data_IF_034166517121
#
_entry.id   IF_034166517121
#
_cell.length_a   1.000
_cell.length_b   1.000
_cell.length_c   1.000
_cell.angle_alpha   90.00
_cell.angle_beta   90.00
_cell.angle_gamma   90.00
#
_symmetry.space_group_name_H-M   'P 1'
#
loop_
_entity.id
_entity.type
_entity.pdbx_description
1 polymer ?
#
# COMPACT_ATOMS: atom_id res chain seq x y z
N UNK A 1 -29.95 14.82 -4.16
CA UNK A 1 -29.20 14.74 -3.21
C UNK A 1 -27.69 14.17 -3.29
N UNK A 2 -26.72 14.88 -4.04
CA UNK A 2 -25.68 14.85 -4.33
C UNK A 2 -24.49 14.44 -3.13
N UNK A 3 -24.13 13.23 -3.11
CA UNK A 3 -23.49 12.97 -1.57
C UNK A 3 -22.13 13.71 -1.89
N UNK A 4 -21.70 15.17 -1.67
CA UNK A 4 -20.57 15.26 -1.01
C UNK A 4 -19.89 14.48 -0.89
N UNK A 5 -19.63 13.51 -1.35
CA UNK A 5 -18.08 12.25 -0.63
C UNK A 5 -16.77 13.45 -0.76
N UNK A 6 -16.44 13.71 1.17
CA UNK A 6 -15.37 14.41 1.39
C UNK A 6 -14.47 13.86 0.41
N UNK A 7 -14.00 14.35 -0.43
CA UNK A 7 -12.59 13.98 -0.98
C UNK A 7 -11.43 14.41 -0.13
N UNK A 8 -11.31 13.85 0.80
CA UNK A 8 -10.09 13.49 1.79
C UNK A 8 -8.98 12.53 0.77
N UNK A 9 -8.85 13.09 -0.45
CA UNK A 9 -7.67 12.23 -0.80
C UNK A 9 -6.27 12.89 -0.42
N UNK A 10 -6.00 12.19 1.42
CA UNK A 10 -4.68 11.99 1.79
C UNK A 10 -3.90 11.91 0.51
N UNK A 11 -2.76 12.83 -0.37
CA UNK A 11 -1.89 12.27 -0.82
C UNK A 11 -0.93 11.75 -0.73
N UNK A 12 -0.45 10.76 -1.82
CA UNK A 12 0.33 9.31 -1.60
C UNK A 12 1.37 9.81 -0.73
N UNK A 13 2.56 10.93 -0.99
CA UNK A 13 3.10 11.82 -0.54
C UNK A 13 3.22 12.05 0.62
N UNK A 14 2.14 13.07 1.45
CA UNK A 14 1.38 13.06 2.57
C UNK A 14 2.10 11.46 3.69
N UNK A 15 1.25 10.40 2.86
CA UNK A 15 0.87 8.94 3.67
C UNK A 15 2.48 8.37 3.89
N UNK A 16 3.08 8.46 2.72
CA UNK A 16 4.66 8.28 2.71
C UNK A 16 5.96 8.94 3.97
N UNK A 17 5.10 10.41 3.70
CA UNK A 17 5.76 11.46 5.23
C UNK A 17 5.51 10.71 6.25
N UNK A 18 4.14 10.53 6.49
CA UNK A 18 4.42 9.97 7.88
C UNK A 18 4.57 8.84 8.07
N UNK A 19 4.87 7.89 7.11
CA UNK A 19 5.48 6.58 6.94
C UNK A 19 6.89 6.77 7.40
N UNK A 20 7.51 7.53 6.87
CA UNK A 20 9.19 7.98 7.15
C UNK A 20 8.89 8.49 8.61
N UNK A 21 8.13 9.20 8.89
CA UNK A 21 8.00 9.78 10.65
C UNK A 21 7.99 8.54 11.33
N UNK A 22 7.15 7.83 11.15
CA UNK A 22 7.06 6.71 11.75
C UNK A 22 8.34 5.79 12.28
N UNK A 23 8.66 5.68 10.92
CA UNK A 23 10.35 4.77 10.72
C UNK A 23 11.50 5.56 11.88
N UNK A 24 11.29 6.95 12.17
CA UNK A 24 12.26 7.42 12.99
C UNK A 24 11.74 6.97 14.75
N UNK A 25 11.11 6.30 14.50
CA UNK A 25 10.19 5.88 16.17
C UNK A 25 10.29 4.85 16.21
N UNK A 26 9.88 4.13 15.48
CA UNK A 26 9.82 2.55 15.31
C UNK A 26 9.82 2.12 13.52
N UNK A 27 11.37 1.60 13.47
CA UNK A 27 11.89 1.53 11.89
C UNK A 27 10.88 0.25 11.77
N UNK A 28 10.46 -1.04 11.84
CA UNK A 28 9.55 -1.59 11.64
C UNK A 28 8.51 -1.59 11.16
N UNK A 29 7.72 -0.42 12.12
CA UNK A 29 6.54 -0.31 11.91
C UNK A 29 6.27 0.79 10.75
N UNK A 30 7.22 2.00 10.57
CA UNK A 30 7.73 2.59 9.37
C UNK A 30 7.29 2.13 8.09
N UNK A 31 8.66 1.45 7.68
CA UNK A 31 8.94 0.22 7.28
C UNK A 31 7.69 -0.41 6.25
N UNK A 32 6.45 -1.08 7.57
CA UNK A 32 5.49 -1.47 7.30
C UNK A 32 4.42 -0.91 6.22
N UNK A 33 4.31 0.62 7.18
CA UNK A 33 3.52 1.43 6.71
C UNK A 33 3.63 2.16 5.20
N UNK A 34 5.01 2.09 4.94
CA UNK A 34 5.46 2.49 3.70
C UNK A 34 5.15 1.62 2.66
N UNK A 35 5.27 0.10 3.16
CA UNK A 35 5.36 -0.79 2.10
C UNK A 35 3.96 -1.08 2.03
N UNK A 36 3.02 -1.11 2.01
CA UNK A 36 1.51 -0.82 2.61
C UNK A 36 1.21 0.05 1.41
N UNK A 37 1.81 1.59 1.99
CA UNK A 37 0.70 2.44 0.62
C UNK A 37 1.13 2.33 -0.42
N UNK A 38 2.68 1.65 -0.97
CA UNK A 38 3.19 1.10 -2.16
C UNK A 38 2.13 0.32 -2.80
N UNK A 39 1.76 -0.93 -2.16
CA UNK A 39 1.00 -1.94 -2.93
C UNK A 39 -0.25 -1.03 -2.67
N UNK A 40 -0.98 -0.20 -2.50
CA UNK A 40 -2.19 0.51 -1.98
C UNK A 40 -2.17 1.28 -3.88
N UNK A 41 -0.90 2.23 -3.77
CA UNK A 41 -0.73 2.95 -4.43
C UNK A 41 -0.73 2.01 -6.13
N UNK A 42 -0.48 1.04 -6.10
CA UNK A 42 -0.27 -0.12 -7.36
C UNK A 42 -1.87 -0.77 -7.53
N UNK A 43 -2.48 -0.88 -6.76
CA UNK A 43 -4.13 -1.46 -7.02
C UNK A 43 -4.81 -0.36 -6.69
N UNK A 44 -4.19 1.14 -6.70
CA UNK A 44 -5.49 2.29 -7.16
C UNK A 44 -4.77 2.34 -8.51
N UNK A 45 -3.81 2.32 -9.08
CA UNK A 45 -3.28 2.79 -10.01
C UNK A 45 -3.95 2.08 -11.15
N UNK A 46 -3.53 0.61 -10.80
CA UNK A 46 -4.32 -0.55 -11.90
C UNK A 46 -5.42 -0.61 -11.96
N UNK A 47 -6.27 -0.14 -11.33
CA UNK A 47 -7.79 0.26 -10.99
C UNK A 47 -7.56 1.58 -12.01
N UNK A 48 -7.39 2.62 -12.13
CA UNK A 48 -7.75 3.58 -12.90
C UNK A 48 -7.81 3.39 -14.12
N UNK A 49 -6.17 2.42 -14.56
CA UNK A 49 -5.93 1.87 -15.42
C UNK A 49 -7.19 0.71 -16.25
N UNK A 50 -7.83 0.97 -17.24
CA UNK A 50 -9.14 -0.40 -17.75
C UNK A 50 -9.06 -1.28 -17.52
N UNK A 51 -8.90 -1.83 -16.24
CA UNK A 51 -8.81 -3.16 -16.58
C UNK A 51 -9.43 -4.01 -17.41
N UNK A 52 -10.55 -3.83 -17.97
CA UNK A 52 -11.01 -4.78 -18.51
C UNK A 52 -10.30 -4.91 -20.11
N UNK A 53 -9.54 -3.44 -20.84
CA UNK A 53 -9.20 -3.39 -21.84
C UNK A 53 -7.49 -3.68 -21.75
N UNK A 54 -7.20 -3.29 -20.62
CA UNK A 54 -5.65 -3.38 -20.90
C UNK A 54 -5.03 -4.70 -19.76
N UNK A 55 -4.34 -5.59 -20.52
CA UNK A 55 -4.01 -6.89 -19.70
C UNK A 55 -2.85 -6.36 -19.06
N UNK A 56 -2.06 -4.82 -19.10
CA UNK A 56 -0.89 -4.47 -18.39
C UNK A 56 -1.70 -3.57 -16.94
N UNK A 57 -2.57 -3.26 -17.08
CA UNK A 57 -3.47 -2.77 -16.23
C UNK A 57 -4.00 -4.44 -14.47
N UNK A 58 -3.79 -5.13 -15.27
CA UNK A 58 -4.42 -6.64 -14.77
C UNK A 58 -2.80 -6.95 -13.88
N UNK A 59 -1.91 -7.22 -14.75
CA UNK A 59 -0.62 -7.36 -14.18
C UNK A 59 -0.33 -6.78 -13.09
N UNK A 60 -0.21 -5.11 -13.17
CA UNK A 60 -0.49 -3.91 -11.72
C UNK A 60 -1.12 -4.40 -10.74
N UNK A 61 -2.44 -4.70 -10.89
CA UNK A 61 -3.28 -4.86 -10.20
C UNK A 61 -2.94 -6.49 -8.93
N UNK A 62 -2.58 -7.27 -10.22
CA UNK A 62 -2.24 -8.66 -9.28
C UNK A 62 -0.97 -8.24 -8.86
N UNK A 63 -0.15 -7.73 -9.00
CA UNK A 63 1.38 -7.25 -8.33
C UNK A 63 1.21 -6.60 -7.19
N UNK A 64 0.33 -5.46 -6.99
CA UNK A 64 -0.55 -4.72 -5.68
C UNK A 64 -1.02 -5.60 -4.95
N UNK A 65 -1.80 -6.51 -5.32
CA UNK A 65 -1.99 -7.57 -4.84
C UNK A 65 -1.11 -8.92 -4.30
N UNK A 66 -0.18 -9.22 -4.33
CA UNK A 66 0.78 -10.26 -4.51
C UNK A 66 1.84 -9.34 -3.15
N UNK A 67 1.85 -8.00 -3.64
CA UNK A 67 2.67 -7.52 -2.88
C UNK A 67 2.04 -7.08 -1.12
N UNK A 68 0.79 -7.11 -1.12
CA UNK A 68 0.11 -6.61 -0.04
C UNK A 68 -0.05 -8.37 0.82
N UNK A 69 -0.58 -9.43 -0.23
CA UNK A 69 -0.19 -10.39 0.64
C UNK A 69 1.20 -10.90 1.22
N UNK A 70 2.53 -11.09 0.16
CA UNK A 70 3.52 -11.01 1.09
C UNK A 70 4.07 -10.26 1.83
N UNK A 71 3.70 -8.68 2.06
CA UNK A 71 3.92 -8.03 3.58
C UNK A 71 2.54 -9.14 4.70
N UNK A 72 1.61 -9.27 4.30
CA UNK A 72 1.03 -9.94 5.44
C UNK A 72 1.38 -11.23 5.69
N UNK A 73 2.29 -11.97 4.81
CA UNK A 73 3.17 -13.23 5.36
C UNK A 73 4.10 -13.23 6.38
N UNK A 74 5.25 -11.83 5.60
CA UNK A 74 6.48 -11.14 5.84
C UNK A 74 6.32 -11.28 7.17
N UNK A 75 4.92 -9.91 7.31
CA UNK A 75 5.02 -9.50 8.86
C UNK A 75 4.52 -10.33 9.90
N UNK A 76 3.44 -11.12 9.55
CA UNK A 76 2.65 -12.57 10.92
C UNK A 76 4.03 -13.37 10.60
N UNK A 77 5.03 -13.58 9.67
CA UNK A 77 5.86 -14.89 9.98
C UNK A 77 7.33 -13.82 11.03
N UNK A 78 7.07 -12.88 10.76
CA UNK A 78 8.45 -12.03 11.29
C UNK A 78 8.37 -11.21 12.89
N UNK A 79 6.65 -11.14 13.13
CA UNK A 79 6.03 -10.93 14.17
C UNK A 79 6.81 -12.13 15.25
N UNK A 80 6.20 -13.39 14.81
CA UNK A 80 6.37 -14.62 15.16
C UNK A 80 8.61 -15.10 15.13
N UNK A 81 9.18 -14.40 15.17
CA UNK A 81 10.26 -14.55 14.70
C UNK A 81 11.51 -13.41 15.59
N UNK A 82 11.63 -13.12 16.71
CA UNK A 82 11.74 -11.87 17.29
C UNK A 82 13.72 -11.65 17.06
N UNK A 83 14.51 -12.37 16.32
CA UNK A 83 15.75 -12.46 15.51
C UNK A 83 15.41 -11.28 14.19
N UNK A 84 14.69 -10.64 14.06
CA UNK A 84 14.71 -9.64 12.62
C UNK A 84 13.71 -8.34 13.44
#
# INVERSE_FOLDING_TARGET
MKKNLIKIGLPISTLIFLGIFIQLIQPRLGTFFINCVVGLAFIVFGWQLNIKTNWFARIILLLGVLWLVYLFLYYVTGFNNPHF
#
